data_IF_707013369736
#
_entry.id   IF_707013369736
#
_cell.length_a   1.000
_cell.length_b   1.000
_cell.length_c   1.000
_cell.angle_alpha   90.00
_cell.angle_beta   90.00
_cell.angle_gamma   90.00
#
_symmetry.space_group_name_H-M   'P 1'
#
loop_
_entity.id
_entity.type
_entity.pdbx_description
1 polymer ?
#
# COMPACT_ATOMS: atom_id res chain seq x y z
N UNK A 1 21.28 -7.64 -5.15
CA UNK A 1 21.91 -7.34 -3.96
C UNK A 1 21.16 -6.50 -2.98
N UNK A 2 20.64 -7.29 -1.97
CA UNK A 2 19.40 -6.44 -0.68
C UNK A 2 20.38 -5.20 -0.05
N UNK A 3 19.69 -3.96 -0.36
CA UNK A 3 20.59 -2.85 0.52
C UNK A 3 19.74 -2.33 1.10
N UNK A 4 19.77 -1.84 3.03
CA UNK A 4 18.98 -0.95 3.33
C UNK A 4 19.73 0.64 3.81
N UNK A 5 18.83 1.17 3.45
CA UNK A 5 18.97 2.77 4.04
C UNK A 5 17.78 3.65 5.39
N UNK A 6 18.51 3.97 5.61
CA UNK A 6 17.69 5.21 6.73
C UNK A 6 17.60 6.40 6.01
N UNK A 7 16.58 6.91 5.63
CA UNK A 7 15.33 8.28 5.24
C UNK A 7 14.91 8.79 6.27
N UNK A 8 15.43 10.21 6.03
CA UNK A 8 14.84 11.01 7.41
C UNK A 8 13.62 11.69 6.44
N UNK A 9 12.31 11.04 6.66
CA UNK A 9 10.98 11.68 5.81
C UNK A 9 10.58 12.85 6.27
N UNK A 10 9.30 13.00 6.08
CA UNK A 10 8.39 13.83 6.75
C UNK A 10 8.51 14.42 8.47
N UNK A 11 8.63 15.87 9.21
CA UNK A 11 8.60 15.75 10.11
C UNK A 11 9.95 15.16 10.58
N UNK A 12 11.09 14.46 10.07
CA UNK A 12 12.35 14.57 11.12
C UNK A 12 11.78 12.85 10.88
N UNK A 13 11.31 12.46 10.84
CA UNK A 13 11.34 10.96 11.22
C UNK A 13 11.74 9.86 10.62
N UNK A 14 12.13 9.19 10.89
CA UNK A 14 13.20 8.28 10.18
C UNK A 14 11.97 7.09 9.93
N UNK A 15 12.80 6.45 8.25
CA UNK A 15 12.49 5.66 7.64
C UNK A 15 13.06 4.90 7.33
N UNK A 16 12.67 3.23 7.62
CA UNK A 16 13.56 2.37 6.94
C UNK A 16 12.64 1.61 5.36
N UNK A 17 13.99 2.09 4.77
CA UNK A 17 13.80 1.94 3.33
C UNK A 17 14.50 0.63 2.66
N UNK A 18 14.03 -0.39 2.14
CA UNK A 18 14.76 -1.61 1.28
C UNK A 18 14.60 -1.55 -0.22
N UNK A 19 15.63 -1.84 -0.79
CA UNK A 19 16.45 -1.89 -2.30
C UNK A 19 16.55 -3.27 -2.70
N UNK A 20 16.51 -3.56 -3.67
CA UNK A 20 16.57 -5.21 -4.02
C UNK A 20 16.86 -5.18 -5.61
N UNK A 21 17.46 -4.98 -6.70
CA UNK A 21 17.43 -5.29 -8.31
C UNK A 21 18.76 -4.58 -8.73
N UNK A 22 18.16 -4.25 -9.69
CA UNK A 22 19.38 -3.16 -10.65
C UNK A 22 19.17 -1.69 -10.39
N UNK A 23 20.53 -1.21 -9.93
CA UNK A 23 20.74 -0.06 -9.38
C UNK A 23 20.10 1.05 -10.95
N UNK A 24 20.44 0.82 -11.91
CA UNK A 24 20.22 1.80 -13.09
C UNK A 24 19.39 1.41 -13.63
N UNK A 25 18.01 0.29 -13.29
CA UNK A 25 17.03 -0.33 -14.43
C UNK A 25 16.10 1.25 -13.31
N UNK A 26 14.53 0.99 -14.33
CA UNK A 26 13.13 1.33 -14.02
C UNK A 26 12.80 1.09 -12.57
N UNK A 27 13.06 2.37 -11.92
CA UNK A 27 12.48 2.05 -10.29
C UNK A 27 11.09 1.71 -9.98
N UNK A 28 10.79 1.16 -9.05
CA UNK A 28 9.37 0.80 -8.73
C UNK A 28 9.52 0.90 -7.10
N UNK A 29 8.54 1.80 -6.53
CA UNK A 29 8.25 2.14 -5.22
C UNK A 29 6.62 1.40 -4.79
N UNK A 30 7.46 0.04 -3.87
CA UNK A 30 6.47 -0.39 -3.21
C UNK A 30 5.44 0.25 -1.81
N UNK A 31 4.50 0.52 -1.58
CA UNK A 31 3.82 1.21 -0.70
C UNK A 31 2.56 0.68 0.23
N UNK A 32 3.21 -0.70 1.39
CA UNK A 32 2.17 -1.00 1.74
C UNK A 32 0.83 -0.50 2.47
N UNK A 33 -0.33 -1.25 2.93
CA UNK A 33 -1.30 -0.78 3.73
C UNK A 33 -0.97 -0.28 5.13
N UNK A 34 -2.04 -0.84 5.48
CA UNK A 34 -2.63 -0.46 7.09
C UNK A 34 -1.96 -1.68 7.91
N UNK A 35 -1.27 -1.05 8.85
CA UNK A 35 -0.71 -2.57 9.87
C UNK A 35 0.27 -3.41 8.96
N UNK A 36 0.84 -3.09 7.95
CA UNK A 36 1.64 -3.65 7.42
C UNK A 36 3.24 -3.31 7.29
N UNK A 37 4.07 -4.28 6.67
CA UNK A 37 5.56 -3.79 6.10
C UNK A 37 6.02 -3.86 5.03
N UNK A 38 7.26 -3.99 5.00
CA UNK A 38 7.75 -4.25 3.61
C UNK A 38 8.06 -5.26 3.38
N UNK A 39 8.02 -6.57 4.32
CA UNK A 39 7.72 -8.14 3.79
C UNK A 39 6.00 -8.56 3.11
N UNK A 40 5.30 -7.34 3.41
CA UNK A 40 4.62 -7.87 2.28
C UNK A 40 4.95 -8.13 1.25
N UNK A 41 5.97 -7.89 0.30
CA UNK A 41 6.09 -7.75 -0.75
C UNK A 41 7.19 -8.78 -1.02
N UNK A 42 7.21 -9.67 -0.18
CA UNK A 42 8.49 -11.02 -0.40
C UNK A 42 8.67 -11.71 -2.00
N UNK A 43 6.97 -11.56 -2.21
CA UNK A 43 6.60 -12.56 -3.67
C UNK A 43 7.22 -11.80 -4.92
N UNK A 44 7.59 -10.69 -4.61
CA UNK A 44 7.78 -9.27 -5.88
C UNK A 44 9.45 -9.39 -5.70
N UNK A 45 9.49 -8.59 -4.45
CA UNK A 45 11.51 -8.27 -4.23
C UNK A 45 12.55 -9.66 -4.73
N UNK A 46 11.62 -10.93 -4.23
CA UNK A 46 12.40 -12.47 -4.37
C UNK A 46 12.11 -12.93 -6.14
N UNK A 47 11.88 -12.37 -6.94
CA UNK A 47 11.10 -13.24 -8.15
C UNK A 47 12.22 -12.20 -9.19
N UNK A 48 11.76 -12.78 -10.19
CA UNK A 48 12.39 -12.52 -11.90
C UNK A 48 12.29 -10.67 -11.47
N UNK A 49 11.25 -10.27 -10.93
CA UNK A 49 11.14 -8.51 -10.85
C UNK A 49 12.54 -7.99 -10.22
N UNK A 50 13.43 -8.62 -9.76
CA UNK A 50 14.71 -7.75 -9.51
C UNK A 50 15.79 -7.96 -10.51
N UNK A 51 15.49 -9.01 -10.81
CA UNK A 51 16.84 -9.62 -12.59
C UNK A 51 16.47 -8.58 -13.18
N UNK A 52 15.11 -7.31 -13.57
CA UNK A 52 14.84 -6.10 -14.51
C UNK A 52 14.45 -5.34 -13.90
N UNK A 53 14.32 -5.02 -12.43
CA UNK A 53 14.09 -3.11 -12.54
C UNK A 53 14.81 -3.00 -11.04
N UNK A 54 14.69 -1.68 -10.85
CA UNK A 54 15.24 -1.43 -9.38
C UNK A 54 14.02 -1.06 -8.49
N UNK A 55 14.10 -2.31 -7.50
CA UNK A 55 13.13 -2.64 -6.35
C UNK A 55 12.92 -1.67 -5.33
N UNK A 56 12.02 -1.16 -4.78
CA UNK A 56 11.98 0.05 -3.33
C UNK A 56 11.03 -0.51 -2.94
N UNK A 57 11.00 -0.94 -1.38
CA UNK A 57 9.84 -0.55 -0.69
C UNK A 57 10.58 -0.32 0.68
N UNK A 58 9.48 0.41 1.72
CA UNK A 58 9.73 1.05 2.73
C UNK A 58 8.56 0.71 3.93
N UNK A 59 9.23 0.99 4.99
CA UNK A 59 7.56 0.54 6.11
C UNK A 59 7.33 2.25 6.24
N UNK A 60 6.01 2.35 6.17
CA UNK A 60 5.43 3.15 6.57
C UNK A 60 5.80 4.02 7.80
N UNK A 61 5.28 5.10 7.77
CA UNK A 61 5.27 5.96 9.21
C UNK A 61 4.78 5.10 10.51
N UNK A 62 5.26 4.69 11.25
CA UNK A 62 4.61 4.02 12.34
C UNK A 62 4.64 2.32 12.15
N UNK A 63 5.31 2.06 10.98
CA UNK A 63 5.44 0.73 10.82
C UNK A 63 6.89 0.16 10.59
N UNK A 64 6.74 -1.35 10.93
CA UNK A 64 7.92 -2.21 10.70
C UNK A 64 8.86 -1.62 11.46
N UNK A 65 10.34 -1.47 10.71
CA UNK A 65 11.46 -0.87 11.67
C UNK A 65 11.36 0.45 11.06
N UNK A 66 10.43 1.64 10.72
CA UNK A 66 10.15 3.09 10.52
C UNK A 66 10.08 3.42 12.44
N UNK A 67 10.46 4.61 12.92
CA UNK A 67 9.88 5.42 13.72
C UNK A 67 8.37 5.48 13.95
N UNK A 68 8.06 4.93 15.14
CA UNK A 68 6.71 4.90 15.21
C UNK A 68 6.24 5.75 16.21
N UNK A 69 6.11 6.83 16.73
CA UNK A 69 5.81 7.74 17.78
C UNK A 69 4.31 7.87 17.41
N UNK A 70 3.51 7.76 19.06
CA UNK A 70 2.15 7.32 19.46
C UNK A 70 1.25 8.36 19.16
N UNK A 71 1.76 9.90 19.28
CA UNK A 71 0.70 11.09 18.74
C UNK A 71 0.46 11.08 18.25
N UNK A 72 -0.94 11.00 17.86
CA UNK A 72 -1.92 11.26 16.41
C UNK A 72 -1.37 12.10 15.43
N UNK A 73 -0.86 13.59 15.47
CA UNK A 73 -0.04 14.58 14.89
C UNK A 73 0.75 14.35 13.70
N UNK A 74 1.68 12.69 14.09
CA UNK A 74 2.21 12.04 13.15
C UNK A 74 1.63 11.49 12.06
N UNK A 75 0.51 11.41 11.91
CA UNK A 75 -0.41 10.38 10.93
C UNK A 75 -1.72 10.79 10.92
N UNK A 76 -2.31 12.44 11.13
CA UNK A 76 -2.91 12.99 10.34
C UNK A 76 -2.95 13.64 9.36
N UNK A 77 -1.73 14.39 9.76
CA UNK A 77 -0.97 15.40 8.37
C UNK A 77 -1.13 14.84 6.96
N UNK A 78 -2.02 15.19 5.87
CA UNK A 78 -1.22 14.17 4.52
C UNK A 78 -0.11 14.82 4.46
N UNK A 79 0.29 15.93 4.38
CA UNK A 79 1.48 16.55 4.00
C UNK A 79 2.73 15.05 4.37
N UNK A 80 2.64 14.82 5.69
CA UNK A 80 3.86 14.28 6.13
C UNK A 80 3.90 12.52 5.53
N UNK A 81 2.79 12.22 5.43
CA UNK A 81 3.00 10.94 3.95
C UNK A 81 3.10 11.21 2.95
N UNK A 82 3.31 12.35 2.23
CA UNK A 82 3.82 12.91 1.18
C UNK A 82 5.11 12.97 1.10
N UNK A 83 5.52 13.90 2.34
CA UNK A 83 6.73 14.14 2.61
C UNK A 83 7.74 12.64 2.80
N UNK A 84 6.85 11.86 2.79
CA UNK A 84 7.87 10.52 2.82
C UNK A 84 8.41 10.04 2.28
N UNK A 85 7.22 9.87 0.75
CA UNK A 85 7.46 9.28 -0.20
C UNK A 85 8.72 10.80 -0.91
N UNK A 86 8.41 11.89 -0.79
CA UNK A 86 9.19 12.65 -1.53
C UNK A 86 10.40 12.41 -1.24
N UNK A 87 11.24 12.51 0.10
CA UNK A 87 12.36 12.16 0.99
C UNK A 87 12.77 10.59 0.06
N UNK A 88 12.39 9.66 0.16
CA UNK A 88 12.63 8.63 -0.82
C UNK A 88 13.05 8.28 -1.84
N UNK A 89 11.98 9.28 -2.77
CA UNK A 89 12.43 9.30 -4.18
C UNK A 89 13.92 10.41 -4.05
N UNK A 90 14.38 11.28 -3.39
CA UNK A 90 15.01 12.02 -3.83
C UNK A 90 16.74 11.32 -2.96
N UNK A 91 16.30 11.55 -1.90
CA UNK A 91 17.51 10.35 -1.51
C UNK A 91 18.23 9.04 -2.26
N UNK A 92 16.93 8.39 -2.89
CA UNK A 92 17.41 7.46 -3.44
C UNK A 92 17.38 8.06 -5.07
N UNK A 93 17.56 8.65 -5.58
CA UNK A 93 17.30 9.56 -6.73
C UNK A 93 16.06 8.96 -8.01
N UNK A 94 15.20 8.08 -7.72
CA UNK A 94 14.42 7.65 -7.97
C UNK A 94 13.73 8.68 -9.75
N UNK A 95 13.49 8.31 -10.22
CA UNK A 95 12.53 9.05 -11.52
C UNK A 95 12.46 8.45 -12.30
N UNK A 96 11.13 8.77 -12.87
CA UNK A 96 10.19 7.98 -13.60
C UNK A 96 10.03 6.59 -13.27
N UNK A 97 9.48 6.54 -12.29
CA UNK A 97 9.03 5.41 -10.97
C UNK A 97 7.78 4.88 -11.20
N UNK A 98 7.64 3.67 -11.17
CA UNK A 98 6.52 3.35 -10.65
C UNK A 98 6.17 3.32 -9.04
N UNK A 99 5.11 3.82 -8.91
CA UNK A 99 4.02 3.80 -7.77
C UNK A 99 3.31 2.44 -7.39
N UNK A 100 3.56 1.79 -6.47
CA UNK A 100 3.03 0.61 -6.44
C UNK A 100 2.12 0.68 -4.97
N UNK A 101 1.15 0.99 -4.41
CA UNK A 101 0.03 0.89 -3.54
C UNK A 101 -0.55 0.33 -3.20
N UNK A 102 -0.67 -0.66 -1.97
CA UNK A 102 -1.63 -1.31 -1.71
C UNK A 102 -2.40 -1.03 -0.24
N UNK A 103 -3.70 -0.90 -0.71
CA UNK A 103 -4.78 -0.54 -0.17
C UNK A 103 -4.74 0.71 0.81
N UNK A 104 -4.14 0.84 1.80
CA UNK A 104 -3.76 2.23 2.66
C UNK A 104 -2.82 2.90 1.84
N UNK A 105 -2.12 2.15 1.00
CA UNK A 105 -0.55 2.52 -0.05
C UNK A 105 -1.29 3.60 -0.58
N UNK A 106 -2.58 3.00 -1.26
CA UNK A 106 -3.18 4.26 -2.73
C UNK A 106 -3.36 5.65 -1.87
N UNK A 107 -3.79 5.99 -0.68
CA UNK A 107 -3.88 6.64 -0.12
C UNK A 107 -2.38 7.83 0.33
N UNK A 108 -1.41 7.06 0.59
CA UNK A 108 0.13 7.86 0.60
C UNK A 108 0.00 8.18 -0.81
N UNK A 109 -0.43 7.57 -1.85
CA UNK A 109 0.44 8.21 -3.36
C UNK A 109 -0.65 9.12 -3.90
N UNK A 110 -2.19 9.33 -3.19
CA UNK A 110 -2.56 10.41 -3.50
C UNK A 110 -2.13 11.81 -2.81
N UNK A 111 -2.10 11.52 -1.23
CA UNK A 111 -1.18 12.56 -0.84
C UNK A 111 0.41 12.98 -1.58
N UNK A 112 0.83 12.06 -2.14
CA UNK A 112 2.28 12.57 -2.53
C UNK A 112 1.82 13.27 -3.57
N UNK A 113 0.88 12.95 -4.72
CA UNK A 113 0.78 13.33 -5.86
C UNK A 113 -0.13 15.01 -5.80
N UNK A 114 -0.84 14.86 -4.78
CA UNK A 114 -1.90 16.17 -4.33
C UNK A 114 -0.30 17.16 -4.16
N UNK A 115 0.87 16.70 -3.51
CA UNK A 115 1.57 17.98 -2.85
C UNK A 115 2.91 17.73 -3.53
N UNK A 116 3.00 17.12 -4.64
CA UNK A 116 4.55 17.19 -5.59
C UNK A 116 3.88 16.92 -7.12
N UNK A 117 3.03 17.13 -7.46
CA UNK A 117 2.52 15.89 -8.19
C UNK A 117 3.34 15.20 -9.29
N UNK A 118 2.63 14.73 -10.33
CA UNK A 118 2.97 13.89 -11.15
C UNK A 118 4.21 13.95 -12.43
N UNK A 119 5.34 14.57 -12.16
CA UNK A 119 6.28 14.21 -12.97
C UNK A 119 7.15 13.68 -13.03
N UNK A 120 7.84 13.21 -11.49
CA UNK A 120 8.33 11.74 -11.40
C UNK A 120 7.87 10.30 -11.73
N UNK A 121 6.83 10.81 -11.91
CA UNK A 121 5.64 8.91 -11.64
C UNK A 121 5.61 8.80 -13.53
N UNK A 122 6.28 7.45 -13.79
CA UNK A 122 5.55 7.06 -14.77
C UNK A 122 4.49 6.28 -15.25
N UNK A 123 4.26 5.32 -14.08
CA UNK A 123 3.03 4.75 -13.51
C UNK A 123 2.55 4.69 -12.58
N UNK A 124 1.08 4.20 -12.05
CA UNK A 124 0.97 4.04 -11.11
C UNK A 124 -0.01 2.39 -10.97
N UNK A 125 0.43 1.39 -9.80
CA UNK A 125 -0.06 0.30 -9.81
C UNK A 125 -1.11 0.61 -8.03
N UNK A 126 -3.00 0.35 -8.44
CA UNK A 126 -3.51 0.64 -7.41
C UNK A 126 -3.63 -1.09 -6.70
N UNK A 127 -3.07 -1.45 -5.87
CA UNK A 127 -3.88 -3.19 -5.71
C UNK A 127 -4.48 -2.83 -4.32
N UNK A 128 -5.65 -3.39 -4.96
CA UNK A 128 -6.26 -3.20 -3.88
C UNK A 128 -6.88 -1.68 -3.13
N UNK A 129 -6.48 -0.59 -3.74
CA UNK A 129 -6.48 0.47 -3.69
C UNK A 129 -7.58 1.09 -2.72
N UNK A 130 -7.23 1.53 -1.63
CA UNK A 130 -8.06 2.43 -1.23
C UNK A 130 -8.38 3.90 -1.67
N UNK A 131 -9.01 4.29 -1.65
CA UNK A 131 -9.15 5.94 -2.34
C UNK A 131 -10.22 7.06 -1.33
N UNK A 132 -10.98 6.30 -0.82
CA UNK A 132 -11.98 6.97 -0.06
C UNK A 132 -12.02 6.19 1.50
N UNK A 133 -11.46 7.18 2.63
CA UNK A 133 -12.02 7.15 4.10
C UNK A 133 -13.27 7.81 5.14
N UNK A 134 -13.66 7.54 5.23
CA UNK A 134 -14.88 8.49 6.48
C UNK A 134 -16.01 7.53 6.36
N UNK A 135 -17.01 8.00 7.12
CA UNK A 135 -18.24 7.72 7.60
C UNK A 135 -19.16 7.56 6.25
N UNK A 136 -18.83 8.21 5.10
CA UNK A 136 -19.51 7.88 3.72
C UNK A 136 -19.11 6.67 3.27
N UNK A 137 -17.73 6.03 3.36
CA UNK A 137 -16.93 4.95 2.62
C UNK A 137 -17.46 3.61 3.42
N UNK A 138 -17.38 3.84 4.32
CA UNK A 138 -17.51 2.60 5.65
C UNK A 138 -19.55 1.73 4.91
N UNK A 139 -18.77 0.41 4.26
CA UNK A 139 -20.13 -0.05 4.31
C UNK A 139 -20.28 -0.35 2.67
N UNK A 140 -20.00 0.96 2.26
CA UNK A 140 -19.66 0.90 0.42
C UNK A 140 -19.07 0.53 -0.30
N UNK A 141 -17.77 1.29 0.45
CA UNK A 141 -16.18 0.99 -0.65
C UNK A 141 -15.57 0.52 0.66
N UNK A 142 -15.36 0.63 1.80
CA UNK A 142 -14.75 0.21 2.61
C UNK A 142 -15.68 -1.11 3.43
N UNK A 143 -15.78 -2.20 3.60
CA UNK A 143 -16.16 -3.72 4.02
C UNK A 143 -16.51 -4.41 5.04
N UNK A 144 -17.07 -5.21 5.51
CA UNK A 144 -17.04 -5.89 6.22
C UNK A 144 -15.88 -6.74 7.15
N UNK A 145 -15.12 -7.17 6.32
CA UNK A 145 -13.58 -7.56 6.05
C UNK A 145 -12.64 -6.62 7.12
N UNK A 146 -12.77 -5.00 6.94
CA UNK A 146 -11.85 -4.25 7.80
C UNK A 146 -12.81 -3.98 9.00
N UNK A 147 -14.34 -3.71 8.66
CA UNK A 147 -15.42 -2.91 9.87
C UNK A 147 -15.37 -3.73 10.88
N UNK A 148 -15.76 -5.55 10.66
CA UNK A 148 -16.17 -5.94 11.88
C UNK A 148 -14.89 -6.07 12.91
N UNK A 149 -13.80 -5.63 12.55
CA UNK A 149 -12.50 -5.99 13.35
C UNK A 149 -11.95 -5.21 13.42
N UNK A 150 -11.86 -3.77 13.27
CA UNK A 150 -11.52 -2.69 13.34
C UNK A 150 -11.32 -1.81 15.05
N UNK A 151 -12.86 -1.89 15.63
CA UNK A 151 -12.80 -1.80 16.95
C UNK A 151 -12.11 -2.53 18.36
N UNK A 152 -11.86 -4.09 17.65
CA UNK A 152 -11.07 -4.46 18.84
C UNK A 152 -9.61 -4.30 18.01
N UNK A 153 -8.96 -3.85 16.68
CA UNK A 153 -7.99 -3.56 16.41
C UNK A 153 -7.52 -2.76 17.00
N UNK A 154 -8.23 -1.72 17.39
CA UNK A 154 -7.73 -0.68 17.94
C UNK A 154 -8.22 -0.56 19.47
N UNK A 155 -8.37 -1.68 20.03
CA UNK A 155 -8.47 -1.50 21.52
C UNK A 155 -7.18 -1.76 22.56
N UNK A 156 -7.37 -1.19 23.68
CA UNK A 156 -5.91 -1.19 24.38
C UNK A 156 -6.08 -2.39 25.03
N UNK A 157 -6.80 -3.57 24.82
CA UNK A 157 -6.97 -4.77 25.64
C UNK A 157 -6.21 -5.66 24.53
N UNK A 158 -5.02 -6.27 25.00
CA UNK A 158 -4.10 -6.87 24.33
C UNK A 158 -4.66 -7.96 23.76
N UNK A 159 -5.29 -9.49 24.66
CA UNK A 159 -6.01 -10.54 23.97
C UNK A 159 -7.22 -9.63 22.78
N UNK A 160 -7.79 -8.80 23.30
CA UNK A 160 -8.95 -8.71 22.25
C UNK A 160 -8.02 -7.87 20.94
N UNK A 161 -7.01 -7.20 20.83
CA UNK A 161 -6.52 -6.60 19.99
C UNK A 161 -5.70 -7.51 19.27
N UNK A 162 -5.09 -8.81 19.33
CA UNK A 162 -4.45 -9.62 18.83
C UNK A 162 -5.58 -10.35 17.98
N UNK A 163 -6.64 -11.02 18.56
CA UNK A 163 -7.70 -11.73 18.81
C UNK A 163 -8.65 -11.42 17.18
N UNK A 164 -8.81 -9.75 17.26
CA UNK A 164 -8.89 -8.55 15.75
C UNK A 164 -7.94 -8.75 14.84
N UNK A 165 -6.89 -8.53 15.12
CA UNK A 165 -5.93 -8.70 13.83
C UNK A 165 -5.86 -10.25 13.71
N UNK A 166 -6.07 -11.12 14.11
CA UNK A 166 -5.97 -12.02 13.59
C UNK A 166 -6.96 -12.63 12.69
N UNK A 167 -8.06 -12.16 13.38
CA UNK A 167 -9.35 -12.78 12.17
C UNK A 167 -9.20 -11.40 10.88
N UNK A 168 -9.03 -9.82 11.09
CA UNK A 168 -9.11 -9.38 9.94
C UNK A 168 -7.86 -10.10 9.00
N UNK A 169 -6.46 -10.19 9.18
CA UNK A 169 -6.03 -10.94 8.23
C UNK A 169 -6.39 -12.00 7.28
N UNK A 170 -6.95 -13.34 8.55
CA UNK A 170 -7.66 -13.99 7.66
C UNK A 170 -8.82 -13.93 6.49
N UNK A 171 -9.60 -12.25 6.95
CA UNK A 171 -10.53 -12.08 6.06
C UNK A 171 -9.93 -11.19 5.09
N UNK A 172 -8.60 -10.78 5.13
CA UNK A 172 -7.91 -10.49 3.82
C UNK A 172 -7.57 -11.30 2.81
N UNK A 173 -7.51 -12.87 3.31
CA UNK A 173 -7.24 -13.65 2.30
C UNK A 173 -8.24 -14.85 1.81
N UNK A 174 -8.36 -14.99 0.54
CA UNK A 174 -9.59 -15.79 0.00
C UNK A 174 -9.13 -17.52 -0.37
N UNK A 175 -7.72 -17.13 -1.21
CA UNK A 175 -7.30 -18.34 -1.90
C UNK A 175 -5.91 -18.82 -0.63
N UNK A 176 -5.79 -20.19 -0.31
CA UNK A 176 -5.13 -21.10 0.23
C UNK A 176 -3.81 -20.23 0.44
N UNK A 177 -3.09 -19.59 1.48
CA UNK A 177 -2.09 -19.64 1.35
C UNK A 177 -1.05 -20.37 2.78
N UNK A 178 0.22 -20.70 2.33
CA UNK A 178 1.14 -21.58 3.75
C UNK A 178 0.67 -21.20 5.15
N UNK A 179 0.33 -22.01 6.39
CA UNK A 179 0.06 -21.20 7.53
C UNK A 179 1.43 -20.75 8.14
N UNK A 180 2.50 -20.85 7.53
CA UNK A 180 3.92 -20.12 8.09
C UNK A 180 3.78 -18.97 7.55
N UNK A 181 3.21 -18.77 6.04
CA UNK A 181 3.21 -17.40 5.66
C UNK A 181 2.15 -16.20 6.48
N UNK A 182 1.01 -17.28 6.73
CA UNK A 182 -0.30 -16.34 7.74
C UNK A 182 0.36 -16.08 8.84
N UNK A 183 1.47 -17.24 9.92
CA UNK A 183 1.34 -16.93 11.04
C UNK A 183 2.37 -15.62 10.90
N UNK A 184 3.05 -15.31 9.88
CA UNK A 184 4.35 -14.36 9.99
C UNK A 184 3.49 -13.12 9.81
N UNK A 185 2.18 -12.98 8.59
CA UNK A 185 1.82 -12.23 8.51
C UNK A 185 0.90 -11.53 9.74
N UNK A 186 0.20 -12.27 10.58
CA UNK A 186 -0.66 -11.82 11.86
C UNK A 186 0.42 -11.35 13.06
N UNK A 187 1.84 -12.05 12.73
CA UNK A 187 2.66 -11.40 14.19
C UNK A 187 3.10 -10.26 13.37
N UNK A 188 3.53 -9.73 12.28
CA UNK A 188 3.72 -8.38 12.22
C UNK A 188 2.74 -7.02 12.23
N UNK A 189 1.64 -7.90 11.87
CA UNK A 189 0.04 -6.67 11.99
C UNK A 189 -0.27 -6.69 13.53
N UNK A 190 0.23 -7.70 14.34
CA UNK A 190 0.01 -7.20 15.38
C UNK A 190 1.19 -6.28 16.38
N UNK A 191 2.84 -6.32 15.78
CA UNK A 191 3.17 -5.57 15.59
C UNK A 191 3.28 -4.53 16.22
N UNK A 192 2.26 -3.72 14.97
CA UNK A 192 2.26 -2.35 14.93
C UNK A 192 1.26 -1.86 16.11
N UNK A 193 1.33 -0.70 17.09
CA UNK A 193 0.75 -0.06 17.83
C UNK A 193 -0.54 -0.06 17.79
N UNK A 194 -1.89 -0.57 18.48
CA UNK A 194 -3.35 0.02 18.36
C UNK A 194 -3.41 1.66 18.34
N UNK A 195 -2.52 2.05 18.80
CA UNK A 195 -2.92 3.81 19.14
C UNK A 195 -2.60 4.35 17.17
N UNK A 196 -1.37 3.78 16.83
CA UNK A 196 -0.97 4.00 15.35
C UNK A 196 -2.15 3.35 14.61
N UNK A 197 -2.45 2.04 14.18
CA UNK A 197 -3.68 1.90 13.67
C UNK A 197 -5.17 2.74 13.57
N UNK A 198 -5.11 2.99 14.27
CA UNK A 198 -6.84 4.16 14.90
C UNK A 198 -6.51 5.59 14.59
N UNK A 199 -4.64 6.02 14.36
CA UNK A 199 -4.54 7.38 14.23
C UNK A 199 -5.06 7.34 12.58
N UNK A 200 -4.48 6.39 11.95
CA UNK A 200 -4.34 6.23 10.21
C UNK A 200 -6.11 6.25 9.80
N UNK A 201 -6.94 5.56 10.63
CA UNK A 201 -7.90 5.39 10.58
C UNK A 201 -9.11 6.29 10.49
N UNK A 202 -8.12 7.25 11.87
CA UNK A 202 -8.70 8.51 11.85
C UNK A 202 -8.47 10.10 11.11
N UNK A 203 -8.50 9.51 9.74
CA UNK A 203 -8.34 10.33 8.85
C UNK A 203 -9.82 10.15 7.91
N UNK A 204 -10.08 11.40 7.53
CA UNK A 204 -10.82 11.38 6.20
C UNK A 204 -10.23 12.09 5.48
N UNK A 205 -10.79 10.84 3.92
CA UNK A 205 -9.54 10.85 3.14
C UNK A 205 -10.68 10.97 1.73
N UNK A 206 -10.90 12.00 1.17
CA UNK A 206 -11.30 11.80 -0.63
C UNK A 206 -10.28 11.92 -1.71
N UNK A 207 -9.51 10.99 -2.72
CA UNK A 207 -8.98 11.31 -3.38
C UNK A 207 -9.30 11.36 -4.81
N UNK A 208 -10.55 11.93 -5.22
CA UNK A 208 -11.54 12.50 -6.51
C UNK A 208 -10.47 13.38 -6.95
N UNK A 209 -10.04 14.25 -6.38
CA UNK A 209 -9.12 15.36 -7.25
C UNK A 209 -8.19 14.89 -7.63
N UNK A 210 -7.10 14.13 -7.32
CA UNK A 210 -6.29 13.28 -7.86
C UNK A 210 -6.46 12.48 -8.61
N UNK A 211 -7.87 11.88 -8.69
CA UNK A 211 -8.32 10.91 -9.61
C UNK A 211 -8.46 11.68 -11.22
N UNK A 212 -9.31 12.57 -11.18
CA UNK A 212 -9.72 13.53 -11.75
C UNK A 212 -8.53 14.45 -12.64
N UNK A 213 -7.21 14.66 -12.07
CA UNK A 213 -6.62 15.42 -12.89
C UNK A 213 -5.16 13.94 -13.09
N UNK A 214 -5.73 13.11 -12.85
CA UNK A 214 -4.60 11.57 -13.00
C UNK A 214 -4.09 11.93 -14.66
N UNK A 215 -2.99 11.98 -14.98
CA UNK A 215 -2.66 12.24 -16.57
C UNK A 215 -1.35 10.79 -16.67
N UNK A 216 -0.44 10.20 -15.96
CA UNK A 216 0.00 9.47 -15.65
C UNK A 216 -0.83 7.51 -16.42
N UNK A 217 -0.11 6.52 -16.49
CA UNK A 217 -1.22 5.42 -16.77
C UNK A 217 -1.34 4.68 -15.33
N UNK A 218 -2.58 4.51 -14.80
CA UNK A 218 -3.27 3.77 -13.72
C UNK A 218 -3.53 2.41 -13.71
N UNK A 219 -3.03 1.42 -12.74
CA UNK A 219 -3.74 0.47 -13.12
C UNK A 219 -4.40 -0.07 -12.16
N UNK A 220 -5.08 -0.12 -12.28
CA UNK A 220 -6.13 -0.96 -10.85
C UNK A 220 -6.69 -2.48 -10.81
N UNK A 221 -5.81 -3.23 -9.94
CA UNK A 221 -5.31 -4.56 -9.76
C UNK A 221 -6.24 -4.67 -8.01
N UNK A 222 -7.69 -5.11 -8.41
CA UNK A 222 -8.26 -5.81 -7.84
C UNK A 222 -8.96 -7.53 -7.64
N UNK A 223 -9.28 -7.55 -6.65
CA UNK A 223 -9.52 -9.01 -6.71
C UNK A 223 -11.79 -9.19 -5.84
N UNK A 224 -12.09 -9.53 -6.98
CA UNK A 224 -13.71 -9.77 -7.09
C UNK A 224 -13.92 -10.00 -5.40
N UNK A 225 -13.49 -10.82 -4.95
CA UNK A 225 -13.73 -11.52 -3.31
C UNK A 225 -13.03 -10.43 -2.09
N UNK A 226 -12.94 -9.28 -2.31
CA UNK A 226 -12.08 -8.82 -1.53
C UNK A 226 -13.59 -7.89 -0.38
N UNK A 227 -13.25 -8.45 0.82
CA UNK A 227 -14.30 -7.96 1.72
C UNK A 227 -13.75 -6.28 2.43
N UNK A 228 -12.12 -5.97 2.58
CA UNK A 228 -11.95 -5.18 3.14
C UNK A 228 -12.08 -3.78 2.50
N UNK A 229 -11.39 -3.58 1.08
CA UNK A 229 -11.62 -2.68 0.13
C UNK A 229 -12.44 -3.25 -1.09
N UNK A 230 -13.85 -2.69 -0.93
CA UNK A 230 -15.03 -3.42 -1.96
C UNK A 230 -14.46 -3.37 -3.38
N UNK A 231 -14.98 -4.37 -4.48
CA UNK A 231 -14.59 -4.20 -5.36
C UNK A 231 -15.28 -2.60 -6.58
N UNK A 232 -16.46 -1.96 -5.74
CA UNK A 232 -16.71 -0.67 -5.92
C UNK A 232 -16.15 0.20 -6.07
N UNK A 233 -14.58 0.25 -5.12
CA UNK A 233 -14.08 1.42 -5.07
C UNK A 233 -13.09 1.25 -6.94
N UNK A 234 -13.08 0.01 -7.27
CA UNK A 234 -12.32 0.30 -8.67
C UNK A 234 -13.63 0.50 -9.58
N UNK A 235 -14.43 0.40 -9.38
CA UNK A 235 -15.75 0.86 -10.07
C UNK A 235 -15.16 1.94 -10.03
N UNK A 236 -15.49 2.67 -9.39
CA UNK A 236 -15.12 4.44 -8.60
C UNK A 236 -14.51 4.65 -9.35
N UNK A 237 -13.15 4.37 -9.02
CA UNK A 237 -11.56 5.01 -9.81
C UNK A 237 -11.60 4.81 -11.18
N UNK A 238 -12.40 4.04 -11.49
CA UNK A 238 -12.60 3.82 -13.03
C UNK A 238 -13.31 4.52 -14.11
N UNK A 239 -14.22 5.28 -12.90
CA UNK A 239 -15.12 6.16 -13.77
C UNK A 239 -14.90 7.62 -13.12
N UNK A 240 -14.26 7.53 -12.45
CA UNK A 240 -13.31 9.16 -12.08
C UNK A 240 -11.82 9.57 -12.64
N UNK A 241 -11.22 8.52 -12.64
CA UNK A 241 -9.48 8.74 -13.19
C UNK A 241 -9.77 8.67 -14.54
N UNK A 242 -9.77 9.53 -15.78
CA UNK A 242 -9.57 9.22 -17.32
C UNK A 242 -7.96 7.94 -17.74
N UNK A 243 -7.18 7.56 -16.83
CA UNK A 243 -6.07 7.04 -17.10
C UNK A 243 -6.23 5.79 -16.78
N UNK A 244 -7.22 5.27 -15.94
CA UNK A 244 -6.81 3.98 -15.44
C UNK A 244 -7.67 2.72 -16.26
N UNK A 245 -7.03 2.14 -16.27
CA UNK A 245 -7.82 0.15 -16.53
C UNK A 245 -7.46 -0.47 -15.60
N UNK A 246 -8.11 -1.85 -15.54
CA UNK A 246 -8.65 -2.62 -14.69
C UNK A 246 -7.75 -4.07 -14.84
N UNK A 247 -7.39 -4.57 -13.85
CA UNK A 247 -7.38 -5.95 -13.67
C UNK A 247 -8.07 -6.61 -12.69
N UNK A 248 -8.73 -7.64 -13.01
CA UNK A 248 -9.57 -8.15 -12.36
C UNK A 248 -9.43 -9.78 -12.25
N UNK A 249 -9.17 -9.89 -10.56
CA UNK A 249 -8.91 -11.17 -9.93
C UNK A 249 -9.73 -11.81 -9.30
N UNK A 250 -10.33 -13.15 -10.37
CA UNK A 250 -11.23 -13.64 -10.25
C UNK A 250 -11.19 -14.61 -8.86
N UNK A 251 -11.80 -14.83 -7.87
CA UNK A 251 -11.87 -15.95 -6.43
C UNK A 251 -10.61 -15.31 -5.68
N UNK A 252 -10.26 -14.04 -5.41
CA UNK A 252 -9.09 -13.38 -4.99
C UNK A 252 -9.67 -12.35 -4.03
N UNK A 253 -9.25 -11.68 -2.80
CA UNK A 253 -9.24 -11.18 -1.84
C UNK A 253 -8.50 -9.86 -1.93
N UNK A 254 -8.25 -9.69 -0.88
CA UNK A 254 -7.57 -8.03 -0.55
C UNK A 254 -5.86 -8.27 -0.47
N UNK A 255 -5.31 -9.43 -1.29
CA UNK A 255 -3.88 -9.59 -1.12
C UNK A 255 -2.99 -10.17 -3.12
N UNK A 256 -3.90 -9.66 -3.66
CA UNK A 256 -3.41 -9.95 -5.41
C UNK A 256 -1.75 -10.76 -4.88
N UNK A 257 -1.06 -9.78 -4.92
CA UNK A 257 0.56 -10.23 -4.78
C UNK A 257 0.77 -11.02 -3.84
N UNK A 258 0.11 -11.88 -3.24
CA UNK A 258 0.15 -12.91 -2.35
C UNK A 258 -0.50 -13.93 -2.78
N UNK A 259 -1.89 -13.90 -2.64
CA UNK A 259 -2.76 -15.09 -3.77
C UNK A 259 -2.44 -15.84 -5.16
N UNK A 260 -1.82 -14.55 -5.97
CA UNK A 260 -1.82 -14.88 -7.29
C UNK A 260 -0.25 -14.06 -7.53
N UNK A 261 1.20 -14.54 -6.70
CA UNK A 261 1.89 -13.84 -7.70
C UNK A 261 2.64 -13.79 -8.44
N UNK A 262 2.29 -14.72 -8.98
CA UNK A 262 3.17 -15.40 -10.62
C UNK A 262 1.93 -14.17 -11.54
N UNK A 263 0.40 -14.06 -11.94
CA UNK A 263 0.14 -12.98 -12.40
C UNK A 263 0.13 -11.85 -12.13
N UNK A 264 0.47 -11.18 -11.30
CA UNK A 264 0.48 -10.26 -10.06
C UNK A 264 2.27 -9.56 -10.41
N UNK A 265 3.03 -10.18 -10.81
CA UNK A 265 4.41 -9.88 -11.00
C UNK A 265 4.80 -9.94 -12.67
N UNK A 266 3.72 -10.43 -12.90
CA UNK A 266 3.81 -10.17 -15.00
C UNK A 266 3.04 -9.09 -15.10
N UNK A 267 1.75 -8.60 -14.57
CA UNK A 267 1.00 -7.17 -14.85
C UNK A 267 1.86 -6.07 -14.44
N UNK A 268 2.57 -6.08 -13.35
CA UNK A 268 3.70 -5.11 -12.73
C UNK A 268 4.92 -5.38 -13.75
N UNK A 269 5.27 -6.40 -14.16
CA UNK A 269 6.46 -5.88 -15.12
C UNK A 269 6.04 -5.44 -16.69
N UNK A 270 4.57 -5.80 -17.21
CA UNK A 270 4.02 -5.42 -18.09
C UNK A 270 3.84 -3.56 -18.16
N UNK A 271 3.45 -3.25 -17.05
CA UNK A 271 3.20 -1.80 -16.61
C UNK A 271 4.24 -1.17 -16.56
N UNK A 272 5.29 -1.45 -16.46
CA UNK A 272 6.79 -1.11 -15.92
C UNK A 272 7.73 -0.74 -17.37
N UNK A 273 7.42 -1.59 -18.49
CA UNK A 273 8.02 -2.00 -19.25
C UNK A 273 7.43 -0.66 -20.42
N UNK A 274 5.86 -0.52 -20.32
CA UNK A 274 5.36 -0.23 -21.17
C UNK A 274 5.40 1.69 -20.71
N UNK A 275 5.44 1.34 -19.40
CA UNK A 275 5.69 2.91 -19.12
C UNK A 275 7.27 3.82 -19.64
N UNK A 276 8.29 2.84 -19.77
CA UNK A 276 9.37 3.23 -20.27
C UNK A 276 10.05 2.75 -21.79
N UNK A 277 8.42 2.73 -22.78
CA UNK A 277 8.76 2.48 -24.27
C UNK A 277 8.87 3.46 -24.42
#
# INVERSE_FOLDING_TARGET
RMKAHSVEGGGGLRLHVREWGKPDSPPILFIHGWSQNHLCWARQYESALADEFRLVAYDLRGHGMSEAPLEPGHYTDPKLWADDVAAIIEELGLDQLVLVGWSYGAFVICDYVRAYGQDRIAAIDFVEGAVKLGEAAFGTLIGPGFLDHFVGATADDLPTNIGAMRSFVRACVVKPVPDDDLETVICWNVAVPAAIRANLAAREIDCDDVLTAMQVPLLVTQGRADSVVLPAIAEHVLATCPTAEASWYDGTGHVPHLEDPRRFNRELAELTRHAHS
#
